data_IF_419777683496
#
_entry.id   IF_419777683496
#
_cell.length_a   1.000
_cell.length_b   1.000
_cell.length_c   1.000
_cell.angle_alpha   90.00
_cell.angle_beta   90.00
_cell.angle_gamma   90.00
#
_symmetry.space_group_name_H-M   'P 1'
#
loop_
_entity.id
_entity.type
_entity.pdbx_description
1 polymer ?
#
# COMPACT_ATOMS: atom_id res chain seq x y z
N UNK A 1 -2.03 -35.00 -16.05
CA UNK A 1 -1.95 -34.97 -14.58
C UNK A 1 -1.68 -33.74 -13.97
N UNK A 2 -2.89 -32.44 -13.79
CA UNK A 2 -2.11 -31.62 -13.06
C UNK A 2 -2.57 -31.59 -11.90
N UNK A 3 -1.26 -31.78 -11.15
CA UNK A 3 -1.31 -31.35 -9.45
C UNK A 3 -2.10 -29.50 -9.01
N UNK A 4 -3.37 -29.29 -9.04
CA UNK A 4 -3.57 -28.58 -8.34
C UNK A 4 -3.55 -27.92 -7.01
N UNK A 5 -2.06 -27.21 -7.24
CA UNK A 5 -1.92 -27.44 -5.25
C UNK A 5 -3.00 -25.92 -5.29
N UNK A 6 -2.78 -26.13 -3.45
CA UNK A 6 -3.78 -25.22 -3.01
C UNK A 6 -3.44 -23.67 -3.09
N UNK A 7 -4.06 -22.88 -3.22
CA UNK A 7 -3.46 -21.09 -3.54
C UNK A 7 -2.48 -20.91 -2.29
N UNK A 8 -2.65 -21.15 -1.12
CA UNK A 8 -1.68 -21.13 0.07
C UNK A 8 -0.17 -22.01 -0.56
N UNK A 9 -0.15 -23.67 -0.87
CA UNK A 9 1.03 -23.74 -1.56
C UNK A 9 1.32 -22.99 -2.91
N UNK A 10 0.61 -22.72 -3.72
CA UNK A 10 1.22 -22.25 -4.80
C UNK A 10 1.89 -20.61 -4.31
N UNK A 11 1.13 -19.95 -3.36
CA UNK A 11 1.81 -18.56 -3.22
C UNK A 11 3.34 -19.15 -2.51
N UNK A 12 3.26 -19.87 -1.83
CA UNK A 12 4.73 -20.50 -1.03
C UNK A 12 5.52 -20.52 -2.59
N UNK A 13 5.45 -21.78 -3.27
CA UNK A 13 5.95 -21.82 -4.53
C UNK A 13 6.62 -20.78 -5.15
N UNK A 14 5.36 -19.65 -5.21
CA UNK A 14 5.64 -18.30 -6.07
C UNK A 14 6.69 -17.00 -5.30
N UNK A 15 6.12 -17.60 -3.96
CA UNK A 15 7.85 -16.80 -3.10
C UNK A 15 9.18 -17.46 -3.54
N UNK A 16 8.79 -18.65 -3.25
CA UNK A 16 10.15 -19.43 -3.30
C UNK A 16 11.29 -18.67 -4.79
N UNK A 17 10.10 -19.15 -6.30
CA UNK A 17 10.48 -18.45 -7.22
C UNK A 17 11.23 -17.26 -7.12
N UNK A 18 10.24 -16.46 -6.68
CA UNK A 18 10.49 -14.83 -7.21
C UNK A 18 11.57 -14.36 -6.19
N UNK A 19 12.42 -15.35 -5.39
CA UNK A 19 13.82 -15.52 -4.29
C UNK A 19 14.94 -15.56 -5.29
N UNK A 20 14.31 -17.16 -6.23
CA UNK A 20 15.72 -17.07 -7.40
C UNK A 20 15.71 -16.41 -8.30
N UNK A 21 14.62 -15.34 -9.22
CA UNK A 21 14.82 -14.44 -9.85
C UNK A 21 14.97 -13.22 -9.55
N UNK A 22 15.09 -13.01 -8.01
CA UNK A 22 16.00 -11.63 -7.45
C UNK A 22 17.11 -12.17 -7.49
N UNK A 23 17.64 -12.86 -6.87
CA UNK A 23 19.37 -13.70 -7.26
C UNK A 23 19.75 -13.37 -8.22
N UNK A 24 18.66 -13.80 -9.44
CA UNK A 24 19.29 -14.13 -10.87
C UNK A 24 19.31 -12.66 -11.33
N UNK A 25 18.38 -11.50 -10.57
CA UNK A 25 18.49 -10.09 -11.28
C UNK A 25 19.25 -9.13 -10.60
N UNK A 26 19.93 -9.64 -9.07
CA UNK A 26 21.59 -8.86 -8.85
C UNK A 26 22.31 -9.29 -9.25
N UNK A 27 22.59 -10.42 -9.48
CA UNK A 27 23.79 -10.88 -10.79
C UNK A 27 23.75 -10.01 -11.78
N UNK A 28 22.56 -9.83 -12.80
CA UNK A 28 22.44 -9.43 -14.16
C UNK A 28 22.94 -7.64 -13.46
N UNK A 29 22.35 -7.27 -12.48
CA UNK A 29 22.83 -5.94 -11.92
C UNK A 29 24.10 -5.94 -11.70
N UNK A 30 24.67 -6.34 -10.88
CA UNK A 30 26.42 -6.47 -10.52
C UNK A 30 26.94 -6.36 -12.02
N UNK A 31 26.92 -7.27 -12.61
CA UNK A 31 27.62 -7.71 -13.80
C UNK A 31 27.51 -6.82 -14.91
N UNK A 32 26.64 -6.15 -14.97
CA UNK A 32 26.33 -4.51 -15.56
C UNK A 32 26.75 -3.12 -14.70
N UNK A 33 27.10 -3.24 -13.52
CA UNK A 33 27.51 -2.15 -12.47
C UNK A 33 27.63 -0.91 -13.37
N UNK A 34 28.74 -0.91 -13.93
CA UNK A 34 29.58 -0.05 -14.63
C UNK A 34 28.79 0.76 -16.28
N UNK A 35 27.65 0.15 -16.13
CA UNK A 35 26.72 0.83 -17.70
C UNK A 35 25.27 1.20 -16.85
N UNK A 36 25.48 1.52 -15.36
CA UNK A 36 23.94 2.30 -14.77
C UNK A 36 24.22 3.58 -14.57
N UNK A 37 23.37 4.10 -15.58
CA UNK A 37 22.87 5.72 -15.09
C UNK A 37 22.13 6.34 -14.17
N UNK A 38 22.68 6.58 -13.18
CA UNK A 38 21.81 7.18 -11.66
C UNK A 38 21.80 8.34 -11.96
N UNK A 39 20.26 9.09 -12.19
CA UNK A 39 20.15 10.61 -12.48
C UNK A 39 19.30 11.02 -11.46
N UNK A 40 18.63 9.71 -9.83
CA UNK A 40 18.34 10.47 -8.39
C UNK A 40 18.33 9.42 -7.84
N UNK A 41 18.59 9.30 -6.64
CA UNK A 41 18.70 7.98 -5.73
C UNK A 41 18.49 8.77 -4.36
N UNK A 42 17.18 8.52 -3.58
CA UNK A 42 17.04 8.67 -2.49
C UNK A 42 17.14 7.98 -1.52
N UNK A 43 17.95 7.86 -0.39
CA UNK A 43 17.73 7.42 1.20
C UNK A 43 16.72 7.98 2.30
N UNK A 44 16.32 7.20 3.10
CA UNK A 44 15.56 7.19 4.18
C UNK A 44 16.03 6.67 5.19
N UNK A 45 16.16 7.40 6.56
CA UNK A 45 16.67 5.48 7.50
C UNK A 45 15.18 5.12 8.32
N UNK A 46 15.53 4.02 8.90
CA UNK A 46 14.35 2.75 9.21
C UNK A 46 13.85 3.65 10.35
N UNK A 47 12.60 4.03 10.75
CA UNK A 47 12.07 3.97 12.27
C UNK A 47 12.24 2.98 13.13
N UNK A 48 13.38 3.32 13.93
CA UNK A 48 13.59 2.22 15.17
C UNK A 48 12.75 1.73 16.43
N UNK A 49 11.41 2.90 16.34
CA UNK A 49 10.56 2.18 17.04
C UNK A 49 9.40 1.97 16.37
N UNK A 50 8.30 1.29 16.68
CA UNK A 50 7.02 0.08 15.93
C UNK A 50 6.06 1.85 15.64
N UNK A 51 6.25 2.35 16.58
CA UNK A 51 4.96 4.08 16.63
C UNK A 51 5.60 4.31 15.51
N UNK A 52 4.63 5.08 14.84
CA UNK A 52 4.54 5.97 13.86
C UNK A 52 4.54 7.48 14.57
N UNK A 53 5.05 8.19 14.94
CA UNK A 53 4.93 9.94 15.23
C UNK A 53 4.72 10.58 13.80
N UNK A 54 3.34 10.58 13.43
CA UNK A 54 2.84 11.57 12.14
C UNK A 54 2.90 13.13 12.14
N UNK A 55 3.90 13.47 13.61
CA UNK A 55 4.49 14.65 13.52
C UNK A 55 5.98 14.66 13.49
N UNK A 56 6.91 13.50 13.29
CA UNK A 56 8.23 13.93 13.09
C UNK A 56 8.42 14.46 11.81
N UNK A 57 9.55 14.73 11.28
CA UNK A 57 9.98 14.80 10.16
C UNK A 57 10.78 13.66 9.36
N UNK A 58 10.92 13.50 7.95
CA UNK A 58 11.35 12.44 7.83
C UNK A 58 12.81 12.95 6.95
N UNK A 59 13.83 12.77 7.00
CA UNK A 59 15.00 13.28 6.49
C UNK A 59 15.26 12.51 4.58
N UNK A 60 15.48 13.50 4.31
CA UNK A 60 16.05 12.60 2.86
C UNK A 60 17.04 12.84 2.39
N UNK A 61 17.81 11.87 2.27
CA UNK A 61 19.56 12.04 1.77
C UNK A 61 19.52 11.24 0.63
N UNK A 62 19.99 12.64 -0.42
CA UNK A 62 20.37 12.18 -2.16
C UNK A 62 21.71 11.74 -2.24
N UNK A 63 21.85 10.64 -2.61
CA UNK A 63 23.04 9.48 -2.62
C UNK A 63 23.25 9.41 -4.50
N UNK A 64 24.62 9.89 -3.82
CA UNK A 64 25.70 9.93 -5.43
C UNK A 64 26.26 8.76 -5.47
N UNK A 65 26.83 8.46 -6.98
CA UNK A 65 28.24 7.40 -7.05
C UNK A 65 27.43 5.89 -6.49
N UNK A 66 28.64 5.44 -5.68
CA UNK A 66 28.51 3.94 -5.89
C UNK A 66 27.62 3.78 -4.41
N UNK A 67 27.34 4.33 -3.71
CA UNK A 67 26.09 4.44 -2.60
C UNK A 67 24.90 4.23 -3.56
N UNK A 68 24.45 5.18 -4.12
CA UNK A 68 23.39 5.88 -5.45
C UNK A 68 22.77 4.23 -6.35
N UNK A 69 23.90 3.25 -6.60
CA UNK A 69 23.80 1.82 -7.41
C UNK A 69 23.69 1.15 -6.27
N UNK A 70 24.51 1.00 -5.41
CA UNK A 70 24.34 -0.38 -4.09
C UNK A 70 22.38 -0.19 -3.78
N UNK A 71 22.09 1.23 -3.30
CA UNK A 71 20.59 1.14 -2.95
C UNK A 71 19.68 1.10 -4.41
N UNK A 72 19.40 1.68 -5.15
CA UNK A 72 19.04 1.14 -6.04
C UNK A 72 18.86 -0.19 -6.50
N UNK A 73 20.06 -1.04 -6.69
CA UNK A 73 19.69 -2.39 -7.00
C UNK A 73 19.77 -3.35 -5.73
N UNK A 74 19.67 -2.74 -3.90
CA UNK A 74 19.07 -3.40 -3.18
C UNK A 74 17.23 -2.66 -2.88
N UNK A 75 17.07 -1.84 -3.38
CA UNK A 75 15.63 -2.00 -3.55
C UNK A 75 14.55 -2.47 -4.56
N UNK A 76 15.58 -3.02 -5.77
CA UNK A 76 15.21 -3.47 -6.61
C UNK A 76 14.46 -5.38 -6.24
N UNK A 77 15.55 -5.80 -5.91
CA UNK A 77 16.29 -6.77 -5.36
C UNK A 77 15.52 -7.50 -3.99
N UNK A 78 15.52 -6.24 -2.74
CA UNK A 78 15.38 -6.70 -1.66
C UNK A 78 14.40 -6.94 -1.04
N UNK A 79 13.31 -8.06 -0.66
CA UNK A 79 12.16 -8.34 0.02
C UNK A 79 11.97 -9.07 1.41
N UNK A 80 13.52 -8.96 2.24
CA UNK A 80 13.89 -9.55 3.48
C UNK A 80 13.26 -7.69 4.24
N UNK A 81 13.25 -8.41 5.54
CA UNK A 81 13.46 -7.28 6.35
C UNK A 81 14.98 -6.93 6.39
N UNK A 82 15.39 -5.54 7.12
CA UNK A 82 16.97 -5.60 7.20
C UNK A 82 16.77 -5.55 8.54
N UNK A 83 18.25 -5.29 9.08
CA UNK A 83 18.66 -4.99 10.49
C UNK A 83 17.78 -3.75 10.71
N UNK A 84 17.54 -3.53 12.48
CA UNK A 84 16.83 -1.97 12.89
C UNK A 84 15.38 -1.58 11.83
N UNK A 85 15.11 -2.35 11.05
CA UNK A 85 13.74 -2.24 10.54
C UNK A 85 12.56 -2.63 10.65
N UNK A 86 11.60 -2.01 11.32
CA UNK A 86 10.40 -2.44 11.78
C UNK A 86 9.32 -3.32 10.72
N UNK A 87 8.85 -4.17 10.82
CA UNK A 87 7.72 -5.14 10.26
C UNK A 87 6.62 -4.38 10.12
N UNK A 88 6.36 -3.21 10.51
CA UNK A 88 4.92 -2.27 9.52
C UNK A 88 5.61 -1.67 8.53
N UNK A 89 7.22 -1.09 8.81
CA UNK A 89 7.78 -0.16 7.68
C UNK A 89 8.45 -1.21 6.32
N UNK A 90 8.71 -0.16 5.36
CA UNK A 90 9.03 -0.91 4.11
C UNK A 90 10.27 0.08 3.80
N UNK A 91 11.93 -1.01 3.20
CA UNK A 91 12.85 -0.42 2.48
C UNK A 91 12.13 0.39 1.67
N UNK A 92 12.33 2.15 1.26
CA UNK A 92 11.91 2.84 0.48
C UNK A 92 13.43 4.04 -0.22
N UNK A 93 13.70 3.24 -1.36
CA UNK A 93 14.69 4.24 -2.07
C UNK A 93 14.01 4.89 -3.51
N UNK A 94 13.56 5.68 -3.20
CA UNK A 94 12.88 6.43 -4.51
C UNK A 94 13.75 6.99 -5.36
N UNK A 95 13.75 6.91 -6.43
CA UNK A 95 14.65 7.43 -7.50
C UNK A 95 14.45 7.03 -9.26
N UNK A 96 15.43 7.62 -10.09
CA UNK A 96 15.10 7.35 -11.55
C UNK A 96 16.87 6.99 -11.39
N UNK A 97 17.17 5.80 -12.50
CA UNK A 97 17.79 4.89 -13.52
C UNK A 97 17.77 4.24 -14.49
N UNK A 98 18.92 4.44 -15.24
CA UNK A 98 18.76 4.13 -16.29
C UNK A 98 19.46 2.31 -16.23
N UNK A 99 18.92 1.36 -16.79
CA UNK A 99 19.63 0.12 -16.60
C UNK A 99 19.57 -0.81 -18.33
N UNK A 100 20.65 -1.47 -18.40
CA UNK A 100 20.80 -1.96 -20.04
C UNK A 100 19.49 -3.05 -20.14
N UNK A 101 19.36 -3.04 -21.15
CA UNK A 101 18.13 -4.02 -21.78
C UNK A 101 18.01 -5.49 -20.82
N UNK A 102 19.00 -5.76 -20.81
CA UNK A 102 19.16 -7.30 -19.79
C UNK A 102 18.37 -7.34 -18.63
N UNK A 103 18.41 -6.91 -17.85
CA UNK A 103 18.45 -5.82 -16.50
C UNK A 103 16.70 -5.69 -16.41
N UNK A 104 16.41 -4.96 -17.37
CA UNK A 104 15.08 -4.18 -17.57
C UNK A 104 14.04 -5.65 -18.06
N UNK A 105 14.53 -6.42 -19.03
CA UNK A 105 14.11 -7.83 -19.25
C UNK A 105 13.85 -8.86 -17.76
N UNK A 106 14.63 -8.78 -17.44
CA UNK A 106 14.76 -9.49 -16.01
C UNK A 106 13.73 -8.57 -15.01
N UNK A 107 13.64 -7.60 -14.68
CA UNK A 107 12.84 -6.78 -14.03
C UNK A 107 11.34 -7.11 -14.44
N UNK A 108 11.35 -7.21 -15.79
CA UNK A 108 10.30 -7.44 -16.14
C UNK A 108 9.41 -9.25 -15.62
N UNK A 109 10.42 -9.96 -15.91
CA UNK A 109 10.03 -10.89 -15.67
C UNK A 109 9.71 -11.39 -13.44
N UNK A 110 10.40 -10.87 -12.82
CA UNK A 110 9.96 -10.29 -11.66
C UNK A 110 9.01 -9.56 -11.16
N UNK A 111 8.71 -8.53 -11.71
CA UNK A 111 6.77 -7.73 -11.74
C UNK A 111 5.97 -8.73 -12.03
N UNK A 112 6.12 -9.51 -13.29
CA UNK A 112 5.09 -10.91 -13.40
C UNK A 112 4.93 -11.67 -12.70
N UNK A 113 5.90 -12.65 -11.70
CA UNK A 113 6.01 -12.89 -10.30
C UNK A 113 5.29 -12.44 -9.60
N UNK A 114 5.59 -10.88 -9.51
CA UNK A 114 4.86 -10.12 -8.20
C UNK A 114 3.12 -10.31 -8.95
N UNK A 115 2.77 -10.05 -9.63
CA UNK A 115 1.53 -9.69 -9.94
C UNK A 115 0.96 -10.72 -9.83
N UNK A 116 1.82 -12.29 -10.16
CA UNK A 116 0.73 -13.34 -9.80
C UNK A 116 0.76 -13.83 -8.83
N UNK A 117 1.39 -13.52 -7.93
CA UNK A 117 1.97 -14.13 -6.47
C UNK A 117 0.65 -12.68 -5.78
N UNK A 118 0.52 -11.37 -5.95
CA UNK A 118 -0.84 -10.72 -5.81
C UNK A 118 -1.81 -11.02 -5.87
N UNK A 119 -2.37 -11.96 -6.85
CA UNK A 119 -3.41 -12.31 -7.73
C UNK A 119 -3.65 -13.70 -6.64
N UNK A 120 -2.66 -14.63 -6.63
CA UNK A 120 -2.76 -15.97 -5.73
C UNK A 120 -3.10 -15.14 -3.93
N UNK A 121 -2.71 -14.58 -3.66
CA UNK A 121 -2.62 -14.34 -2.48
C UNK A 121 -4.44 -13.46 -1.97
N UNK A 122 -4.61 -13.11 -3.72
CA UNK A 122 -5.96 -11.99 -3.31
C UNK A 122 -7.17 -13.26 -3.05
N UNK A 123 -7.08 -14.82 -3.84
CA UNK A 123 -7.67 -15.35 -3.67
C UNK A 123 -7.97 -16.32 -2.53
N UNK A 124 -7.01 -16.18 -1.33
CA UNK A 124 -7.32 -16.50 -0.15
C UNK A 124 -7.93 -15.55 0.74
N UNK A 125 -9.01 -16.24 0.82
CA UNK A 125 -10.26 -15.75 1.57
C UNK A 125 -10.10 -15.39 3.21
N UNK A 126 -9.31 -16.40 3.84
CA UNK A 126 -9.24 -16.19 5.29
C UNK A 126 -7.58 -15.25 5.57
N UNK A 127 -7.49 -14.40 6.17
CA UNK A 127 -6.70 -13.48 6.70
C UNK A 127 -5.78 -14.45 7.49
N UNK A 128 -5.70 -15.62 8.56
CA UNK A 128 -5.20 -16.22 9.15
C UNK A 128 -4.36 -17.48 7.63
N UNK A 129 -5.26 -17.60 7.10
CA UNK A 129 -4.43 -18.54 5.80
C UNK A 129 -3.58 -17.81 4.93
N UNK A 130 -3.62 -16.38 4.73
CA UNK A 130 -2.59 -15.30 4.06
C UNK A 130 -1.82 -15.41 5.03
N UNK A 131 -1.35 -15.24 6.38
CA UNK A 131 -0.84 -15.05 6.75
C UNK A 131 0.28 -16.69 7.11
N UNK A 132 -0.27 -17.74 7.04
CA UNK A 132 0.71 -18.62 6.77
C UNK A 132 1.40 -19.04 5.86
N UNK A 133 1.37 -18.23 4.72
CA UNK A 133 2.26 -17.93 3.68
C UNK A 133 3.53 -17.19 4.38
N UNK A 134 3.08 -16.32 4.79
CA UNK A 134 4.41 -15.38 4.92
C UNK A 134 5.13 -16.52 6.58
N UNK A 135 5.00 -16.92 7.22
CA UNK A 135 5.15 -17.53 8.19
C UNK A 135 6.21 -18.28 8.14
N UNK A 136 5.69 -19.01 6.87
CA UNK A 136 6.81 -19.69 6.37
C UNK A 136 8.62 -19.38 6.02
N UNK A 137 8.46 -17.87 5.60
CA UNK A 137 9.64 -17.24 6.11
C UNK A 137 10.23 -16.45 7.03
N UNK A 138 11.07 -17.05 7.54
CA UNK A 138 11.40 -15.87 8.53
C UNK A 138 11.60 -14.44 8.87
N UNK A 139 12.33 -13.55 7.56
CA UNK A 139 12.32 -12.76 7.34
C UNK A 139 12.09 -12.18 6.30
N UNK A 140 10.99 -12.47 5.29
CA UNK A 140 10.29 -11.26 4.20
C UNK A 140 9.28 -10.55 4.57
N UNK A 141 9.53 -9.51 3.88
CA UNK A 141 8.30 -8.04 4.44
C UNK A 141 7.07 -8.48 3.12
N UNK A 142 6.27 -8.75 2.98
CA UNK A 142 5.20 -9.27 2.54
C UNK A 142 5.06 -8.24 1.47
N UNK A 143 5.29 -6.60 1.98
CA UNK A 143 4.73 -5.70 0.93
C UNK A 143 6.34 -5.31 0.32
N UNK A 144 6.99 -5.91 0.24
CA UNK A 144 8.46 -5.45 -0.89
C UNK A 144 8.24 -7.05 -1.71
N UNK A 145 7.69 -8.15 -1.00
CA UNK A 145 8.06 -9.11 -1.94
C UNK A 145 6.92 -8.75 -2.93
N UNK A 146 5.70 -7.85 -2.99
CA UNK A 146 4.67 -7.98 -3.79
C UNK A 146 4.77 -6.39 -4.64
N UNK A 147 5.45 -5.77 -4.18
CA UNK A 147 5.42 -4.27 -4.60
C UNK A 147 6.39 -4.34 -6.12
N UNK A 148 5.98 -4.13 -7.30
CA UNK A 148 6.04 -3.73 -8.42
C UNK A 148 7.34 -3.03 -8.75
N UNK A 149 8.43 -2.81 -9.86
CA UNK A 149 8.91 -1.93 -9.78
C UNK A 149 8.45 -1.07 -11.70
N UNK A 150 8.37 0.02 -11.27
CA UNK A 150 7.94 0.65 -12.54
C UNK A 150 8.86 0.83 -13.87
N UNK A 151 8.74 0.23 -14.94
CA UNK A 151 9.56 0.17 -15.75
C UNK A 151 8.99 1.53 -17.09
N UNK A 152 9.55 2.40 -17.67
CA UNK A 152 9.34 3.61 -17.72
C UNK A 152 9.74 3.75 -19.86
N UNK A 153 9.33 3.69 -20.10
CA UNK A 153 9.62 3.85 -21.99
C UNK A 153 10.34 4.88 -22.40
N UNK A 154 9.83 6.08 -22.12
CA UNK A 154 10.43 7.34 -22.83
C UNK A 154 10.02 8.54 -21.84
N UNK A 155 10.64 8.31 -20.45
CA UNK A 155 10.46 9.58 -19.20
C UNK A 155 10.71 10.65 -19.86
N UNK A 156 9.89 11.59 -19.97
CA UNK A 156 10.25 12.87 -19.91
C UNK A 156 10.79 13.86 -18.66
N UNK A 157 10.17 13.39 -17.89
CA UNK A 157 9.87 14.41 -16.19
C UNK A 157 9.67 13.74 -15.23
N UNK A 158 10.02 13.20 -13.72
CA UNK A 158 9.61 12.92 -12.97
C UNK A 158 9.40 14.12 -11.72
N UNK A 159 8.72 14.21 -10.84
CA UNK A 159 8.57 15.44 -9.90
C UNK A 159 8.27 14.41 -8.71
N UNK A 160 8.94 14.12 -7.53
CA UNK A 160 9.23 13.31 -6.39
C UNK A 160 8.29 14.21 -5.41
N UNK A 161 7.53 13.81 -4.49
CA UNK A 161 7.24 14.75 -3.54
C UNK A 161 6.08 13.43 -2.65
N UNK A 162 5.88 14.35 -1.01
CA UNK A 162 5.19 13.62 -0.72
C UNK A 162 3.75 13.90 -0.55
N UNK A 163 3.11 12.81 -0.46
CA UNK A 163 1.71 12.25 -0.04
C UNK A 163 0.97 12.06 1.57
N UNK A 164 1.00 13.27 2.06
CA UNK A 164 0.36 13.34 3.61
C UNK A 164 -0.88 13.65 3.67
N UNK A 165 -1.85 13.27 2.25
CA UNK A 165 -3.48 13.58 2.33
C UNK A 165 -4.53 12.61 2.17
N UNK A 166 -3.96 11.76 2.14
CA UNK A 166 -4.63 10.55 1.72
C UNK A 166 -5.27 10.11 2.70
N UNK A 167 -6.40 9.06 2.36
CA UNK A 167 -7.07 8.03 3.70
C UNK A 167 -6.96 7.02 2.74
N UNK A 168 -6.89 5.89 3.59
CA UNK A 168 -7.68 4.56 3.03
C UNK A 168 -8.63 4.31 3.37
N UNK A 169 -9.77 3.93 2.61
CA UNK A 169 -11.18 4.00 2.79
C UNK A 169 -11.62 2.38 2.54
N UNK A 170 -12.15 1.72 3.08
CA UNK A 170 -12.90 0.68 3.41
C UNK A 170 -14.18 0.59 3.07
N UNK A 171 -15.03 0.25 2.22
CA UNK A 171 -16.43 -0.34 2.17
C UNK A 171 -17.21 -1.13 2.81
N UNK A 172 -17.88 -1.06 3.50
CA UNK A 172 -18.69 -2.31 4.38
C UNK A 172 -20.19 -2.07 4.08
N UNK A 173 -21.05 -2.92 4.04
CA UNK A 173 -22.55 -3.26 4.83
C UNK A 173 -22.30 -3.17 6.37
N UNK A 174 -23.47 -2.80 6.85
CA UNK A 174 -23.48 -3.07 8.38
C UNK A 174 -23.63 -4.42 9.09
N UNK A 175 -24.12 -5.52 8.16
CA UNK A 175 -24.64 -6.69 8.51
C UNK A 175 -23.22 -7.29 7.98
N UNK A 176 -22.33 -6.94 6.74
CA UNK A 176 -21.32 -7.56 6.65
C UNK A 176 -19.46 -7.09 7.79
N UNK A 177 -19.87 -5.95 7.64
CA UNK A 177 -18.75 -5.60 8.85
C UNK A 177 -19.20 -6.14 10.41
N UNK A 178 -20.42 -6.54 10.76
CA UNK A 178 -20.57 -7.50 11.64
C UNK A 178 -20.06 -9.30 11.60
N UNK A 179 -20.46 -9.50 10.71
CA UNK A 179 -20.29 -10.51 10.18
C UNK A 179 -18.61 -10.77 10.45
N UNK A 180 -17.52 -10.00 9.65
CA UNK A 180 -16.66 -10.11 9.51
C UNK A 180 -15.59 -9.95 10.84
N UNK A 181 -15.96 -9.21 11.92
CA UNK A 181 -16.06 -8.69 13.08
C UNK A 181 -15.86 -9.99 13.84
N UNK A 182 -16.86 -10.86 14.43
CA UNK A 182 -17.71 -11.80 14.50
C UNK A 182 -16.75 -13.15 14.04
N UNK A 183 -16.48 -13.17 13.02
CA UNK A 183 -15.57 -14.11 12.06
C UNK A 183 -13.96 -13.94 12.62
N UNK A 184 -13.00 -12.75 13.15
CA UNK A 184 -12.53 -12.33 13.01
C UNK A 184 -12.12 -12.95 14.68
N UNK A 185 -13.37 -12.72 15.73
CA UNK A 185 -13.21 -13.04 17.20
C UNK A 185 -12.76 -14.75 17.57
N UNK A 186 -13.94 -15.16 16.29
CA UNK A 186 -14.33 -16.60 16.41
C UNK A 186 -13.02 -17.41 15.76
N UNK A 187 -12.20 -16.87 15.06
CA UNK A 187 -10.92 -17.08 14.24
C UNK A 187 -9.01 -17.91 15.25
N UNK A 188 -9.62 -17.00 16.23
CA UNK A 188 -8.38 -16.79 16.93
C UNK A 188 -8.39 -17.67 18.08
N UNK A 189 -9.58 -18.55 18.67
CA UNK A 189 -10.17 -18.70 19.75
C UNK A 189 -10.87 -19.98 19.87
N UNK A 190 -10.66 -21.15 20.61
CA UNK A 190 -11.28 -22.36 20.44
C UNK A 190 -12.97 -21.86 21.37
N UNK A 191 -12.94 -20.93 22.01
CA UNK A 191 -14.49 -20.11 22.24
C UNK A 191 -13.88 -18.63 22.00
N UNK A 192 -15.18 -18.32 21.92
CA UNK A 192 -15.57 -16.73 21.48
C UNK A 192 -15.21 -16.12 22.46
N UNK A 193 -14.29 -15.06 22.22
CA UNK A 193 -14.16 -14.45 23.40
C UNK A 193 -15.09 -13.30 24.44
N UNK A 194 -14.81 -13.50 25.71
CA UNK A 194 -15.66 -12.26 26.26
C UNK A 194 -15.20 -10.97 26.94
N UNK A 195 -16.08 -9.61 27.48
CA UNK A 195 -15.07 -8.93 28.06
C UNK A 195 -14.71 -9.04 29.29
N UNK A 196 -14.71 -10.38 30.08
CA UNK A 196 -13.98 -10.75 31.55
C UNK A 196 -12.97 -11.75 30.93
N UNK A 197 -12.99 -12.27 29.58
CA UNK A 197 -11.62 -13.17 29.20
C UNK A 197 -10.74 -12.83 28.11
N UNK A 198 -11.15 -11.04 27.94
CA UNK A 198 -10.30 -10.34 27.30
C UNK A 198 -9.29 -9.06 27.97
N UNK A 199 -8.03 -9.41 27.52
CA UNK A 199 -7.43 -8.15 28.53
C UNK A 199 -7.67 -6.73 27.49
N UNK A 200 -7.43 -5.82 29.08
CA UNK A 200 -7.48 -4.68 28.74
C UNK A 200 -6.60 -4.23 27.78
N UNK A 201 -6.86 -3.10 26.45
CA UNK A 201 -6.57 -2.99 25.55
C UNK A 201 -6.00 -3.90 24.52
N UNK A 202 -6.56 -5.12 24.49
CA UNK A 202 -6.47 -6.16 23.79
C UNK A 202 -7.05 -5.87 22.18
N UNK A 203 -6.74 -6.85 21.13
CA UNK A 203 -7.68 -6.12 19.79
C UNK A 203 -9.31 -6.87 19.91
N UNK A 204 -8.96 -8.27 20.57
CA UNK A 204 -9.89 -8.98 20.94
C UNK A 204 -11.28 -7.64 21.68
N UNK A 205 -10.95 -7.31 23.07
CA UNK A 205 -11.63 -6.02 23.54
C UNK A 205 -12.09 -5.01 22.30
N UNK A 206 -11.17 -4.41 21.95
CA UNK A 206 -11.27 -3.32 21.11
C UNK A 206 -12.50 -4.11 19.75
N UNK A 207 -12.72 -5.19 19.51
CA UNK A 207 -13.43 -5.78 18.29
C UNK A 207 -14.72 -5.76 19.78
N UNK A 208 -14.71 -6.40 20.61
CA UNK A 208 -16.21 -6.30 21.18
C UNK A 208 -16.62 -5.41 21.36
N UNK A 209 -15.93 -4.28 21.79
CA UNK A 209 -16.75 -3.06 22.13
C UNK A 209 -17.57 -2.50 20.55
N UNK A 210 -16.19 -2.66 19.86
CA UNK A 210 -17.18 -1.86 18.30
C UNK A 210 -18.29 -2.72 17.73
N UNK A 211 -18.32 -4.07 18.08
CA UNK A 211 -19.52 -4.58 17.70
C UNK A 211 -20.89 -4.58 18.91
N UNK A 212 -20.69 -4.14 20.13
CA UNK A 212 -22.01 -3.78 20.95
C UNK A 212 -22.38 -1.98 20.83
N UNK A 213 -21.13 -1.62 20.20
CA UNK A 213 -21.63 -0.02 19.46
C UNK A 213 -22.46 0.16 18.63
N UNK A 214 -21.79 -0.72 17.73
CA UNK A 214 -22.98 -0.63 16.34
C UNK A 214 -24.28 -1.12 16.28
N UNK A 215 -24.33 -2.35 17.39
CA UNK A 215 -25.63 -3.20 17.60
C UNK A 215 -26.50 -2.19 18.33
N UNK A 216 -26.15 -1.09 19.66
CA UNK A 216 -26.28 0.08 20.18
C UNK A 216 -26.87 0.89 19.17
N UNK A 217 -26.30 1.32 18.55
CA UNK A 217 -26.20 2.36 17.37
C UNK A 217 -27.68 1.70 17.07
N UNK A 218 -28.36 0.69 16.21
CA UNK A 218 -28.60 -0.48 15.35
C UNK A 218 -29.90 -0.41 15.82
N UNK A 219 -30.24 -0.24 17.63
CA UNK A 219 -31.43 -0.22 18.24
C UNK A 219 -32.12 1.08 19.04
N UNK A 220 -31.00 2.12 18.17
CA UNK A 220 -31.38 3.36 19.07
C UNK A 220 -32.43 4.47 18.15
N UNK A 221 -33.23 5.28 18.65
CA UNK A 221 -34.61 5.03 17.82
C UNK A 221 -34.05 7.17 17.47
N UNK A 222 -32.63 7.47 17.90
CA UNK A 222 -32.30 8.67 17.67
C UNK A 222 -31.13 8.30 16.30
N UNK A 223 -30.57 7.52 16.79
CA UNK A 223 -29.32 7.51 15.50
C UNK A 223 -29.30 6.50 14.85
N UNK A 224 -30.66 6.34 14.04
CA UNK A 224 -30.90 4.79 13.27
C UNK A 224 -29.83 4.32 12.62
N UNK A 225 -29.04 3.37 12.52
CA UNK A 225 -28.09 2.40 11.37
C UNK A 225 -29.05 1.31 11.49
N UNK A 226 -28.89 1.13 9.57
CA UNK A 226 -29.64 0.04 9.08
C UNK A 226 -28.63 -1.20 9.02
N UNK A 227 -28.99 -2.33 9.01
CA UNK A 227 -28.02 -3.31 8.78
C UNK A 227 -27.70 -3.18 7.15
N UNK A 228 -27.89 -2.92 6.04
CA UNK A 228 -27.99 -2.88 5.04
C UNK A 228 -27.49 -1.31 4.27
N UNK A 229 -27.66 -0.62 5.42
CA UNK A 229 -26.36 0.64 5.44
C UNK A 229 -25.20 0.75 4.78
N UNK A 230 -24.71 1.32 3.98
CA UNK A 230 -23.10 1.35 3.90
C UNK A 230 -22.01 2.14 4.64
N UNK A 231 -21.08 1.60 5.27
CA UNK A 231 -20.54 2.28 6.29
C UNK A 231 -18.82 2.32 5.88
N UNK A 232 -17.84 2.98 5.96
CA UNK A 232 -16.67 3.35 5.76
C UNK A 232 -15.95 2.94 7.06
N UNK A 233 -14.55 2.05 6.80
CA UNK A 233 -13.74 2.42 7.63
C UNK A 233 -12.37 3.47 7.40
N UNK A 234 -12.47 4.74 7.38
CA UNK A 234 -11.19 5.70 7.09
C UNK A 234 -10.47 5.46 8.05
N UNK A 235 -9.13 5.28 7.49
CA UNK A 235 -7.47 5.53 8.45
C UNK A 235 -7.00 6.45 7.47
N UNK A 236 -6.05 7.24 8.27
CA UNK A 236 -5.17 8.15 7.59
C UNK A 236 -4.10 7.43 6.87
N UNK A 237 -3.61 8.09 5.89
CA UNK A 237 -2.42 7.10 5.39
C UNK A 237 -0.97 8.02 5.98
N UNK A 238 -0.44 7.11 6.10
CA UNK A 238 0.76 7.77 7.03
C UNK A 238 1.90 8.12 5.62
N UNK A 239 2.44 9.26 5.83
CA UNK A 239 3.28 9.93 4.66
C UNK A 239 3.93 9.03 3.71
N UNK A 240 3.82 9.33 2.59
CA UNK A 240 4.22 8.53 1.39
C UNK A 240 4.50 8.91 -0.02
N UNK A 241 5.63 8.04 -0.39
CA UNK A 241 6.32 9.02 -1.57
C UNK A 241 5.51 8.73 -2.66
N UNK A 242 5.20 9.75 -3.57
CA UNK A 242 4.69 9.25 -4.75
C UNK A 242 5.25 10.47 -5.99
N UNK A 243 5.14 9.90 -7.26
CA UNK A 243 5.60 10.66 -8.27
C UNK A 243 5.20 11.41 -9.24
N UNK A 244 4.74 12.42 -10.02
CA UNK A 244 4.35 12.59 -10.67
C UNK A 244 5.16 12.52 -12.07
N UNK A 245 4.90 11.31 -13.35
CA UNK A 245 5.27 11.28 -14.47
C UNK A 245 4.61 11.37 -15.23
N UNK A 246 5.67 11.73 -15.95
CA UNK A 246 5.29 12.37 -17.86
C UNK A 246 6.37 10.78 -18.52
N UNK A 247 5.63 10.31 -19.55
CA UNK A 247 6.25 9.43 -20.07
C UNK A 247 5.73 9.14 -21.36
N UNK A 248 6.87 9.69 -22.35
CA UNK A 248 6.69 9.78 -23.72
C UNK A 248 5.32 11.31 -23.67
N UNK A 249 4.35 10.57 -24.26
CA UNK A 249 3.35 11.32 -24.75
C UNK A 249 1.79 11.34 -23.87
N UNK A 250 2.48 10.66 -22.79
CA UNK A 250 0.95 9.78 -22.26
C UNK A 250 1.04 11.23 -21.16
N UNK A 251 -0.07 11.17 -20.47
CA UNK A 251 -0.87 12.47 -19.46
C UNK A 251 -0.20 11.98 -18.14
N UNK A 252 -0.03 12.61 -17.79
CA UNK A 252 1.05 13.58 -16.05
C UNK A 252 0.02 12.36 -15.23
N UNK A 253 0.81 11.37 -14.76
CA UNK A 253 -0.13 10.53 -13.78
C UNK A 253 0.67 10.18 -12.60
N UNK A 254 0.04 10.56 -11.21
CA UNK A 254 0.60 10.16 -9.69
C UNK A 254 0.96 8.72 -9.54
N UNK A 255 2.50 8.72 -9.48
CA UNK A 255 2.42 6.97 -9.17
C UNK A 255 3.31 6.98 -7.84
N UNK A 256 2.96 5.88 -6.92
CA UNK A 256 3.65 5.82 -5.69
C UNK A 256 4.79 5.18 -5.55
N UNK A 257 6.02 5.71 -4.97
CA UNK A 257 7.41 5.37 -6.11
C UNK A 257 7.91 4.88 -4.21
N UNK A 258 7.91 3.33 -3.95
CA UNK A 258 8.94 3.02 -3.09
C UNK A 258 10.22 2.58 -3.56
N UNK A 259 10.53 2.40 -5.22
CA UNK A 259 11.68 1.79 -5.41
C UNK A 259 12.13 2.77 -6.79
N UNK A 260 13.08 2.78 -7.23
CA UNK A 260 13.40 3.43 -8.47
C UNK A 260 12.37 3.34 -9.58
N UNK A 261 12.30 4.37 -10.56
CA UNK A 261 12.02 3.84 -11.85
C UNK A 261 12.79 3.48 -12.32
N UNK A 262 13.05 2.44 -13.30
CA UNK A 262 13.64 1.86 -14.08
C UNK A 262 13.45 2.57 -15.73
N UNK A 263 14.40 2.50 -16.62
CA UNK A 263 14.48 2.74 -18.00
C UNK A 263 15.34 2.18 -18.75
N UNK A 264 15.16 1.69 -19.85
CA UNK A 264 16.57 1.60 -20.53
C UNK A 264 17.51 2.59 -20.92
N UNK A 265 18.80 1.96 -20.67
CA UNK A 265 19.84 3.00 -21.65
C UNK A 265 19.91 3.46 -23.53
N UNK A 266 20.01 4.72 -22.95
CA UNK A 266 19.60 5.30 -24.30
C UNK A 266 18.57 6.23 -24.58
N UNK A 267 17.49 6.18 -23.58
CA UNK A 267 16.46 7.06 -23.33
C UNK A 267 16.89 8.01 -22.94
N UNK A 268 16.98 9.60 -23.70
CA UNK A 268 17.13 10.74 -22.70
C UNK A 268 16.31 10.92 -21.54
N UNK A 269 17.78 11.08 -20.75
CA UNK A 269 17.57 11.41 -19.11
C UNK A 269 16.20 12.51 -19.00
N UNK A 270 15.35 11.71 -17.73
CA UNK A 270 14.21 13.11 -17.79
C UNK A 270 14.30 13.58 -16.91
N UNK A 271 13.56 15.14 -16.73
CA UNK A 271 14.30 16.43 -15.98
C UNK A 271 13.41 15.93 -14.42
N UNK A 272 14.66 15.78 -13.46
CA UNK A 272 13.76 15.24 -11.85
C UNK A 272 13.80 16.90 -11.86
N UNK A 273 12.42 16.77 -10.92
CA UNK A 273 12.57 17.51 -9.63
C UNK A 273 12.15 16.52 -8.24
N UNK A 274 13.84 16.79 -7.56
CA UNK A 274 13.98 16.33 -6.32
C UNK A 274 13.14 15.95 -5.26
N UNK A 275 13.31 14.61 -4.43
CA UNK A 275 12.14 14.76 -3.35
C UNK A 275 12.58 15.19 -2.26
N UNK A 276 12.28 16.41 -1.51
CA UNK A 276 12.24 17.32 -0.21
C UNK A 276 12.08 16.17 1.01
N UNK A 277 12.82 16.53 2.32
CA UNK A 277 12.81 16.20 3.65
C UNK A 277 11.13 16.01 3.20
N UNK A 278 10.81 15.24 4.27
CA UNK A 278 9.23 15.61 4.44
C UNK A 278 9.15 16.68 5.86
N UNK A 279 8.28 18.24 5.93
CA UNK A 279 7.98 18.63 7.16
C UNK A 279 6.76 18.17 7.39
N UNK A 280 5.94 18.07 8.39
CA UNK A 280 5.11 17.61 8.71
C UNK A 280 4.08 18.59 8.88
N UNK A 281 3.19 18.92 8.07
CA UNK A 281 2.92 20.50 8.00
C UNK A 281 1.41 20.45 8.57
N UNK A 282 1.09 21.43 9.55
CA UNK A 282 0.10 21.60 10.06
C UNK A 282 -1.68 21.73 9.36
N UNK A 283 -0.70 21.43 7.90
CA UNK A 283 -1.93 21.43 6.80
C UNK A 283 -2.64 19.87 6.81
N UNK A 284 -2.35 19.15 7.47
CA UNK A 284 -2.57 17.90 7.52
C UNK A 284 -3.64 18.26 8.14
N UNK A 285 -4.31 19.19 9.51
CA UNK A 285 -5.30 19.42 9.71
C UNK A 285 -6.38 20.21 9.15
N UNK A 286 -5.73 20.60 8.00
CA UNK A 286 -6.91 21.38 6.97
C UNK A 286 -7.28 20.72 5.88
N UNK A 287 -6.47 19.95 5.11
CA UNK A 287 -7.05 18.97 3.87
C UNK A 287 -7.48 17.65 3.82
N UNK A 288 -8.21 17.68 5.22
CA UNK A 288 -9.47 16.96 5.42
C UNK A 288 -10.51 17.31 5.05
N UNK A 289 -10.39 18.81 4.69
CA UNK A 289 -11.75 19.75 4.25
C UNK A 289 -11.61 19.31 2.61
N UNK A 290 -11.98 18.09 2.24
CA UNK A 290 -12.60 18.29 1.03
C UNK A 290 -13.77 19.18 0.97
N UNK A 291 -13.37 20.36 -0.05
CA UNK A 291 -14.02 21.09 -0.58
C UNK A 291 -16.23 20.90 -0.03
N UNK A 292 -16.98 21.57 0.97
CA UNK A 292 -17.80 21.25 1.20
C UNK A 292 -18.73 20.01 0.92
N UNK A 293 -18.88 20.23 -0.79
CA UNK A 293 -19.70 19.55 -1.15
C UNK A 293 -19.15 17.95 -1.55
N UNK A 294 -18.23 17.87 -1.52
CA UNK A 294 -17.34 16.36 -2.11
C UNK A 294 -16.98 15.93 -1.22
N UNK A 295 -17.12 15.69 0.37
CA UNK A 295 -17.23 15.13 0.99
C UNK A 295 -18.43 13.69 1.45
N UNK A 296 -17.65 12.67 1.04
CA UNK A 296 -18.15 11.31 0.41
C UNK A 296 -19.18 10.79 2.20
N UNK A 297 -18.37 11.33 3.14
CA UNK A 297 -18.66 10.78 4.68
C UNK A 297 -19.06 11.76 5.55
N UNK A 298 -19.75 11.39 7.04
CA UNK A 298 -19.60 12.52 7.22
C UNK A 298 -18.28 13.21 8.23
N UNK A 299 -18.58 13.92 8.87
CA UNK A 299 -17.24 15.41 9.00
C UNK A 299 -16.54 13.97 10.33
N UNK A 300 -17.54 13.18 11.73
CA UNK A 300 -17.46 12.97 12.41
C UNK A 300 -17.45 11.15 12.44
N UNK A 301 -16.72 10.67 13.25
CA UNK A 301 -16.96 8.91 12.99
C UNK A 301 -17.96 8.38 13.87
N UNK A 302 -18.60 7.52 13.30
CA UNK A 302 -19.81 6.94 14.52
C UNK A 302 -19.30 6.27 15.58
N UNK A 303 -18.14 5.59 15.81
CA UNK A 303 -17.16 5.16 16.37
C UNK A 303 -15.61 5.19 16.16
N UNK A 304 -15.63 6.14 17.14
CA UNK A 304 -14.19 6.80 16.91
C UNK A 304 -13.17 6.22 17.29
N UNK A 305 -13.01 4.76 18.02
CA UNK A 305 -12.03 3.66 18.08
C UNK A 305 -11.39 2.66 16.97
N UNK A 306 -12.26 2.57 16.15
CA UNK A 306 -11.92 1.94 14.54
C UNK A 306 -12.23 2.64 13.56
N UNK A 307 -12.55 4.54 13.67
CA UNK A 307 -12.23 5.26 12.75
C UNK A 307 -13.58 5.04 11.43
N UNK A 308 -14.80 4.43 12.20
CA UNK A 308 -15.97 4.11 11.20
C UNK A 308 -16.88 5.59 11.50
N UNK A 309 -17.07 5.22 10.13
CA UNK A 309 -17.70 6.54 9.43
C UNK A 309 -18.90 5.86 8.98
N UNK A 310 -20.29 7.34 8.39
CA UNK A 310 -21.59 7.13 7.47
C UNK A 310 -20.96 7.74 6.68
N UNK A 311 -21.86 7.33 5.82
CA UNK A 311 -21.47 8.39 4.52
C UNK A 311 -22.56 9.42 4.90
N UNK A 312 -22.26 10.79 3.93
CA UNK A 312 -23.40 12.11 4.07
C UNK A 312 -24.57 11.41 3.64
N UNK A 313 -25.55 12.18 3.88
CA UNK A 313 -27.30 12.19 3.97
C UNK A 313 -27.27 11.70 2.47
N UNK A 314 -26.61 12.75 1.63
CA UNK A 314 -27.06 13.22 0.29
C UNK A 314 -26.17 11.44 -0.67
N UNK A 315 -25.38 10.49 -0.20
CA UNK A 315 -24.82 9.65 -0.80
C UNK A 315 -24.88 8.43 0.00
N UNK A 316 -25.89 8.29 1.12
CA UNK A 316 -26.83 7.42 2.07
C UNK A 316 -27.42 6.66 1.16
N UNK A 317 -27.02 5.30 1.09
CA UNK A 317 -27.65 3.88 0.74
C UNK A 317 -27.47 2.89 0.14
N UNK A 318 -27.15 2.22 -0.71
CA UNK A 318 -26.83 1.32 -1.59
C UNK A 318 -26.43 2.43 -3.18
N UNK A 319 -24.72 3.17 -2.27
CA UNK A 319 -24.13 3.58 -3.32
C UNK A 319 -24.27 2.51 -4.35
N UNK A 320 -24.54 2.78 -5.82
CA UNK A 320 -24.09 2.16 -7.19
C UNK A 320 -23.08 1.88 -7.81
N UNK A 321 -22.86 0.38 -7.57
CA UNK A 321 -21.30 -0.17 -7.97
C UNK A 321 -20.64 0.42 -8.84
N UNK A 322 -19.16 1.09 -8.91
CA UNK A 322 -18.53 2.05 -9.81
C UNK A 322 -19.06 1.30 -11.28
N UNK A 323 -19.26 0.49 -11.47
CA UNK A 323 -20.12 -0.05 -13.07
C UNK A 323 -21.20 0.43 -13.32
N UNK A 324 -21.96 1.16 -12.42
CA UNK A 324 -23.60 1.47 -13.31
C UNK A 324 -23.77 3.22 -12.36
N UNK A 325 -22.26 3.81 -12.48
CA UNK A 325 -22.32 5.55 -12.98
C UNK A 325 -22.00 5.40 -13.99
N UNK A 326 -23.02 6.06 -14.87
CA UNK A 326 -22.41 6.50 -16.10
C UNK A 326 -21.47 6.78 -16.16
N UNK A 327 -20.32 6.75 -17.07
CA UNK A 327 -18.62 7.45 -17.11
C UNK A 327 -19.10 9.07 -16.96
N UNK A 328 -18.57 10.00 -16.49
CA UNK A 328 -18.55 11.28 -16.73
C UNK A 328 -17.24 10.88 -17.25
N UNK A 329 -17.24 10.80 -18.74
CA UNK A 329 -16.77 11.33 -19.64
C UNK A 329 -17.83 12.74 -19.94
N UNK A 330 -16.97 13.80 -19.69
CA UNK A 330 -17.46 14.64 -20.68
C UNK A 330 -16.45 15.13 -21.63
N UNK A 331 -17.26 13.83 -22.64
CA UNK A 331 -17.34 14.88 -24.16
C UNK A 331 -17.32 16.31 -24.06
N UNK A 332 -16.19 16.64 -25.04
CA UNK A 332 -16.23 17.69 -25.33
C UNK A 332 -15.80 17.54 -26.24
N UNK A 333 -16.25 17.15 -27.70
CA UNK A 333 -15.65 17.38 -29.16
C UNK A 333 -16.54 18.92 -28.89
N UNK A 334 -15.90 19.87 -28.90
CA UNK A 334 -15.85 21.08 -30.04
C UNK A 334 -14.64 21.71 -29.87
#
# INVERSE_FOLDING_TARGET
MELHLSPTSQAIALVNQLKTELEALFAVLQASRDQVEVHAVYAMEFRHENAVNAADPIEVRHLEGDDAVLAAFEALTCITLKEGQSPKETLRVPGAIALPKVAIDQIAKTNALRSELSRVISTIKKTNDRRLVWRKFQDICPKQAMRSTHVLSAPRSINFYWDDTGSSETRHTVSGLLEEWEELLNQNHERRPTFESSPHGSVERALLVSIDLVNQKLLSDEEVLFRDEHVAIRRPVQPHIRARVRDGNSKIKPIICPVPFVYEIGCPPPRIKPLPSYEPSDAGKKSSAVKPGRALLEPEPLIESINLYRYHPRVRGPLKAKADLPSTHADTNE
#
